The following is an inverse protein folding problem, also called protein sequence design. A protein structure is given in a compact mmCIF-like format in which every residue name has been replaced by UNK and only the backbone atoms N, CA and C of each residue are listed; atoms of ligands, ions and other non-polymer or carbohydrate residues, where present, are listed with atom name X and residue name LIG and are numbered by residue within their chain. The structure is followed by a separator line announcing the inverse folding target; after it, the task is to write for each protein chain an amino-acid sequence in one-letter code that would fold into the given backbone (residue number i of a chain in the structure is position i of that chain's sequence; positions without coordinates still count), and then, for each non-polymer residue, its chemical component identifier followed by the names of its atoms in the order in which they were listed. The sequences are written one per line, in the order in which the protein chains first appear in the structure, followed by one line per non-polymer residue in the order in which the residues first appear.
data_IF_703711252397
#
_entry.id   IF_703711252397
#
_cell.length_a   1.000
_cell.length_b   1.000
_cell.length_c   1.000
_cell.angle_alpha   90.00
_cell.angle_beta   90.00
_cell.angle_gamma   90.00
#
_symmetry.space_group_name_H-M   'P 1'
#
loop_
_entity.id
_entity.type
_entity.pdbx_description
1 polymer ?
#
# COMPACT_ATOMS: atom_id res chain seq x y z
N UNK A 1 -16.41 -27.05 -11.30
CA UNK A 1 -14.62 -27.44 -11.68
C UNK A 1 -14.75 -26.72 -10.78
N UNK A 2 -14.13 -27.33 -9.65
CA UNK A 2 -14.21 -26.69 -8.23
C UNK A 2 -12.49 -26.49 -8.20
N UNK A 3 -11.59 -25.83 -7.96
CA UNK A 3 -10.36 -25.57 -7.66
C UNK A 3 -10.25 -25.68 -5.72
N UNK A 4 -10.33 -26.64 -5.79
CA UNK A 4 -9.68 -26.64 -4.20
C UNK A 4 -8.48 -25.68 -4.08
N UNK A 5 -8.84 -24.45 -3.44
CA UNK A 5 -8.07 -23.68 -3.26
C UNK A 5 -6.86 -24.43 -1.75
N UNK A 6 -6.20 -24.85 -1.66
CA UNK A 6 -5.80 -25.26 -0.88
C UNK A 6 -5.75 -24.11 0.04
N UNK A 7 -6.32 -24.44 1.42
CA UNK A 7 -6.73 -23.67 2.39
C UNK A 7 -5.66 -22.74 3.42
N UNK A 8 -4.56 -22.67 2.85
CA UNK A 8 -3.71 -21.59 3.44
C UNK A 8 -3.69 -20.06 2.75
N UNK A 9 -3.96 -20.55 1.12
CA UNK A 9 -3.52 -19.18 0.17
C UNK A 9 -4.86 -18.22 0.00
N UNK A 10 -6.12 -19.13 0.01
CA UNK A 10 -7.26 -18.78 0.63
C UNK A 10 -7.34 -17.10 1.53
N UNK A 11 -7.07 -17.89 3.20
CA UNK A 11 -7.09 -17.27 3.86
C UNK A 11 -5.99 -15.78 4.47
N UNK A 12 -4.84 -16.18 3.86
CA UNK A 12 -3.87 -14.82 3.15
C UNK A 12 -4.20 -14.30 2.24
N UNK A 13 -5.29 -14.34 0.90
CA UNK A 13 -5.34 -13.33 0.53
C UNK A 13 -6.55 -12.66 0.98
N UNK A 14 -7.58 -13.15 1.60
CA UNK A 14 -8.23 -12.41 2.50
C UNK A 14 -7.66 -11.15 3.63
N UNK A 15 -6.39 -11.67 4.44
CA UNK A 15 -6.17 -10.82 4.81
C UNK A 15 -5.40 -9.52 4.40
N UNK A 16 -4.83 -10.06 3.52
CA UNK A 16 -4.34 -9.09 2.10
C UNK A 16 -5.33 -7.91 1.93
N UNK A 17 -6.40 -8.96 1.72
CA UNK A 17 -7.48 -7.76 0.95
C UNK A 17 -8.04 -6.57 2.11
N UNK A 18 -8.30 -7.58 3.11
CA UNK A 18 -8.67 -6.00 4.49
C UNK A 18 -7.50 -5.49 4.90
N UNK A 19 -6.56 -6.01 4.79
CA UNK A 19 -5.24 -5.00 5.12
C UNK A 19 -5.46 -3.68 3.94
N UNK A 20 -5.23 -3.82 2.70
CA UNK A 20 -5.35 -3.14 1.56
C UNK A 20 -6.18 -1.90 1.73
N UNK A 21 -7.80 -2.48 2.04
CA UNK A 21 -8.59 -1.51 2.23
C UNK A 21 -8.89 -0.69 3.49
N UNK A 22 -8.31 -0.84 4.80
CA UNK A 22 -7.93 -0.31 5.65
C UNK A 22 -7.39 1.00 5.43
N UNK A 23 -5.59 -0.19 4.95
CA UNK A 23 -4.48 0.96 4.56
C UNK A 23 -5.14 2.12 3.53
N UNK A 24 -5.92 1.90 2.53
CA UNK A 24 -5.77 3.44 2.09
C UNK A 24 -7.10 4.19 2.57
N UNK A 25 -8.20 3.83 3.57
CA UNK A 25 -9.02 4.41 4.11
C UNK A 25 -8.36 5.17 4.92
N UNK A 26 -6.82 4.94 5.84
CA UNK A 26 -6.08 5.72 6.46
C UNK A 26 -5.37 7.01 5.58
N UNK A 27 -5.32 6.26 4.21
CA UNK A 27 -4.21 7.23 3.69
C UNK A 27 -5.73 8.70 3.32
N UNK A 28 -7.06 8.26 2.90
CA UNK A 28 -7.78 8.94 3.20
C UNK A 28 -8.33 10.13 4.15
N UNK A 29 -8.31 9.72 5.47
CA UNK A 29 -8.38 9.95 6.49
C UNK A 29 -6.58 11.19 6.85
N UNK A 30 -5.62 10.38 6.64
CA UNK A 30 -4.45 11.37 6.61
C UNK A 30 -3.83 11.87 5.16
N UNK A 31 -4.95 12.53 4.66
CA UNK A 31 -4.76 13.51 3.48
C UNK A 31 -3.59 14.60 3.22
N UNK A 32 -3.19 14.67 4.74
CA UNK A 32 -1.92 15.99 4.62
C UNK A 32 -0.71 14.96 4.32
N UNK A 33 -0.50 13.50 5.16
CA UNK A 33 0.60 12.72 5.67
C UNK A 33 1.08 12.77 3.39
N UNK A 34 -0.05 12.35 2.99
CA UNK A 34 -0.33 12.26 1.66
C UNK A 34 0.18 13.15 0.76
N UNK A 35 0.11 14.36 0.75
CA UNK A 35 0.32 15.84 0.09
C UNK A 35 1.91 15.88 -0.20
N UNK A 36 2.56 15.71 1.76
CA UNK A 36 3.52 15.12 2.03
C UNK A 36 4.78 14.53 1.41
N UNK A 37 4.22 12.95 1.03
CA UNK A 37 4.91 12.48 0.30
C UNK A 37 4.86 12.51 -1.48
N UNK A 38 3.13 13.17 -1.88
CA UNK A 38 3.38 13.50 -3.56
C UNK A 38 4.35 14.65 -3.27
N UNK A 39 4.80 15.41 -2.52
CA UNK A 39 6.15 16.45 -2.47
C UNK A 39 7.55 15.58 -3.06
N UNK A 40 7.29 14.95 -1.96
CA UNK A 40 8.63 14.32 -1.53
C UNK A 40 9.08 13.25 -3.37
N UNK A 41 7.64 12.75 -3.84
CA UNK A 41 8.21 12.29 -4.55
C UNK A 41 8.85 13.61 -6.29
N UNK A 42 7.99 14.29 -6.36
CA UNK A 42 8.59 15.48 -7.10
C UNK A 42 9.91 15.87 -6.60
N UNK A 43 10.55 15.94 -5.49
CA UNK A 43 11.57 16.32 -5.19
C UNK A 43 12.59 15.29 -5.23
N UNK A 44 12.23 13.75 -5.57
CA UNK A 44 12.94 13.12 -5.47
C UNK A 44 14.48 13.17 -6.75
N UNK A 45 15.54 13.07 -6.62
CA UNK A 45 16.89 12.95 -7.55
C UNK A 45 16.31 11.49 -8.60
N UNK A 46 15.64 11.74 -8.53
CA UNK A 46 15.31 10.22 -9.87
C UNK A 46 13.99 9.48 -9.65
N UNK A 47 13.79 8.37 -10.61
CA UNK A 47 12.67 7.49 -10.36
C UNK A 47 12.43 6.55 -8.96
N UNK A 48 11.15 7.32 -8.75
CA UNK A 48 10.56 6.91 -6.89
C UNK A 48 10.52 4.94 -7.56
N UNK A 49 11.42 4.07 -6.87
CA UNK A 49 11.12 2.91 -7.33
C UNK A 49 10.06 2.08 -6.02
N UNK A 50 10.20 2.83 -4.73
CA UNK A 50 9.21 2.54 -3.51
C UNK A 50 8.85 3.77 -2.98
N UNK A 51 7.79 4.22 -2.53
CA UNK A 51 7.25 5.00 -1.57
C UNK A 51 7.47 4.95 -0.45
N UNK A 52 7.86 3.72 0.27
CA UNK A 52 8.00 3.86 1.71
C UNK A 52 9.88 4.40 1.76
N UNK A 53 10.80 4.22 1.07
CA UNK A 53 11.93 4.75 0.83
C UNK A 53 12.01 6.31 1.04
N UNK A 54 10.74 6.94 0.40
CA UNK A 54 10.60 8.68 0.66
C UNK A 54 10.25 9.10 2.34
N UNK A 55 9.53 8.00 3.11
CA UNK A 55 9.35 8.01 4.67
C UNK A 55 10.65 7.97 5.38
N UNK A 56 11.37 7.61 5.10
CA UNK A 56 12.75 7.14 5.44
C UNK A 56 13.61 7.95 5.09
N UNK A 57 14.16 8.82 4.70
CA UNK A 57 14.97 10.27 3.84
C UNK A 57 14.60 10.88 4.92
#
# INVERSE_FOLDING_TARGET
MSLSADAPTGQALDVLSRFRVEFYECLYARADALFELTDAVLCADGPVKTLVELSLA
#
